data_IF_107299191136
#
_entry.id   IF_107299191136
#
_cell.length_a   1.000
_cell.length_b   1.000
_cell.length_c   1.000
_cell.angle_alpha   90.00
_cell.angle_beta   90.00
_cell.angle_gamma   90.00
#
_symmetry.space_group_name_H-M   'P 1'
#
loop_
_entity.id
_entity.type
_entity.pdbx_description
1 polymer ?
#
# COMPACT_ATOMS: atom_id res chain seq x y z
N UNK A 1 28.63 -20.95 -51.28
CA UNK A 1 28.69 -20.18 -50.59
C UNK A 1 27.31 -18.98 -50.64
N UNK A 2 27.75 -18.83 -49.00
CA UNK A 2 26.77 -17.48 -48.95
C UNK A 2 24.99 -17.14 -49.16
N UNK A 3 24.18 -17.80 -48.44
CA UNK A 3 23.55 -17.33 -47.18
C UNK A 3 22.85 -15.53 -47.21
N UNK A 4 21.54 -15.92 -47.56
CA UNK A 4 20.64 -14.42 -47.11
C UNK A 4 18.97 -14.50 -46.46
N UNK A 5 19.12 -15.17 -45.37
CA UNK A 5 18.08 -14.51 -44.70
C UNK A 5 17.00 -13.52 -45.15
N UNK A 6 15.71 -14.53 -44.36
CA UNK A 6 14.21 -14.07 -44.34
C UNK A 6 14.28 -12.81 -43.03
N UNK A 7 13.31 -11.79 -43.02
CA UNK A 7 12.66 -11.35 -41.61
C UNK A 7 10.98 -11.90 -42.16
N UNK A 8 10.21 -12.88 -41.35
CA UNK A 8 9.31 -12.72 -40.64
C UNK A 8 8.42 -11.32 -40.39
N UNK A 9 7.49 -11.48 -40.72
CA UNK A 9 6.33 -10.64 -40.65
C UNK A 9 6.00 -11.13 -38.98
N UNK A 10 5.79 -10.28 -38.20
CA UNK A 10 5.35 -10.00 -36.68
C UNK A 10 4.03 -9.54 -36.82
N UNK A 11 3.29 -10.27 -37.11
CA UNK A 11 1.75 -10.06 -36.91
C UNK A 11 1.27 -10.76 -35.60
N UNK A 12 1.94 -10.21 -34.56
CA UNK A 12 1.43 -10.20 -33.10
C UNK A 12 0.38 -9.78 -32.47
N UNK A 13 -0.88 -10.10 -32.33
CA UNK A 13 -2.28 -9.18 -31.64
C UNK A 13 -1.90 -8.37 -30.46
N UNK A 14 -1.78 -6.80 -30.60
CA UNK A 14 -1.56 -6.26 -29.29
C UNK A 14 -2.96 -6.48 -28.77
N UNK A 15 -2.42 -6.65 -27.44
CA UNK A 15 -3.25 -6.15 -26.34
C UNK A 15 -4.53 -5.46 -26.01
N UNK A 16 -6.03 -5.58 -25.84
CA UNK A 16 -6.83 -4.94 -25.67
C UNK A 16 -7.06 -3.50 -25.60
N UNK A 17 -6.35 -3.74 -24.61
CA UNK A 17 -5.61 -1.34 -24.40
C UNK A 17 -5.18 -0.52 -24.83
N UNK A 18 -4.40 -1.74 -25.64
CA UNK A 18 -3.39 -0.46 -27.10
C UNK A 18 -4.21 -0.27 -28.03
N UNK A 19 -5.74 -1.19 -28.63
CA UNK A 19 -6.30 -0.66 -29.21
C UNK A 19 -7.24 1.24 -28.82
N UNK A 20 -7.96 0.47 -28.25
CA UNK A 20 -8.24 1.87 -27.27
C UNK A 20 -7.48 2.89 -26.93
N UNK A 21 -6.47 2.69 -26.42
CA UNK A 21 -5.90 4.50 -26.11
C UNK A 21 -5.01 4.97 -27.88
N UNK A 22 -4.98 3.80 -28.82
CA UNK A 22 -4.70 3.66 -29.87
C UNK A 22 -6.10 4.69 -30.85
N UNK A 23 -6.82 4.50 -31.17
CA UNK A 23 -8.28 4.92 -31.52
C UNK A 23 -8.58 6.02 -30.41
N UNK A 24 -8.05 6.28 -29.34
CA UNK A 24 -8.47 7.89 -28.52
C UNK A 24 -7.62 8.92 -28.87
N UNK A 25 -6.26 8.38 -29.32
CA UNK A 25 -4.87 9.43 -29.89
C UNK A 25 -5.29 9.76 -30.90
N UNK A 26 -5.72 8.82 -31.97
CA UNK A 26 -5.96 8.82 -33.61
C UNK A 26 -6.86 9.63 -33.99
N UNK A 27 -8.16 9.97 -32.91
CA UNK A 27 -9.54 11.19 -33.25
C UNK A 27 -8.80 12.31 -32.70
N UNK A 28 -7.93 12.48 -31.48
CA UNK A 28 -7.22 13.53 -31.28
C UNK A 28 -6.27 14.56 -32.31
N UNK A 29 -5.78 13.46 -33.56
CA UNK A 29 -4.51 14.25 -34.63
C UNK A 29 -3.38 14.39 -34.29
N UNK A 30 -2.85 14.16 -33.24
CA UNK A 30 -1.45 14.09 -32.71
C UNK A 30 -0.46 13.02 -33.68
N UNK A 31 0.12 13.62 -34.23
CA UNK A 31 1.35 12.99 -34.47
C UNK A 31 2.86 12.04 -33.55
N UNK A 32 2.27 11.16 -33.45
CA UNK A 32 3.44 10.82 -32.13
C UNK A 32 3.36 9.10 -31.44
N UNK A 33 2.51 8.70 -32.05
CA UNK A 33 2.45 6.92 -31.21
C UNK A 33 4.12 6.24 -30.50
N UNK A 34 5.15 7.10 -31.42
CA UNK A 34 6.43 6.23 -30.62
C UNK A 34 6.97 7.35 -29.40
N UNK A 35 6.16 8.36 -29.42
CA UNK A 35 6.84 9.35 -28.25
C UNK A 35 5.99 9.06 -27.10
N UNK A 36 4.65 8.67 -27.41
CA UNK A 36 4.20 8.30 -26.00
C UNK A 36 4.54 6.61 -25.29
N UNK A 37 4.61 5.75 -26.17
CA UNK A 37 5.03 4.48 -26.05
C UNK A 37 6.81 5.05 -24.79
N UNK A 38 7.65 6.10 -25.84
CA UNK A 38 9.13 5.69 -25.09
C UNK A 38 8.40 6.01 -23.99
N UNK A 39 7.57 7.81 -22.95
CA UNK A 39 7.22 8.16 -22.57
C UNK A 39 6.02 7.69 -21.22
N UNK A 40 5.74 6.28 -21.52
CA UNK A 40 5.43 5.16 -20.43
C UNK A 40 6.27 4.58 -20.35
N UNK A 41 7.20 3.97 -20.88
CA UNK A 41 8.46 3.25 -20.54
C UNK A 41 9.11 4.00 -19.57
N UNK A 42 9.82 4.88 -19.98
CA UNK A 42 10.71 5.93 -19.22
C UNK A 42 10.38 6.04 -17.61
N UNK A 43 8.66 6.04 -17.70
CA UNK A 43 8.04 6.81 -16.49
C UNK A 43 8.09 5.40 -15.67
N UNK A 44 7.66 4.55 -16.49
CA UNK A 44 7.69 2.94 -15.65
C UNK A 44 8.96 2.63 -15.02
N UNK A 45 9.90 2.83 -15.55
CA UNK A 45 11.17 2.07 -15.65
C UNK A 45 11.83 3.43 -14.10
N UNK A 46 11.39 4.33 -14.14
CA UNK A 46 11.91 5.67 -13.53
C UNK A 46 10.57 4.83 -11.47
N UNK A 47 9.56 4.17 -11.91
CA UNK A 47 9.04 4.01 -10.85
C UNK A 47 9.20 2.85 -10.49
N UNK A 48 9.73 1.69 -11.23
CA UNK A 48 10.59 0.77 -11.05
C UNK A 48 12.02 0.93 -9.77
N UNK A 49 12.41 1.83 -10.39
CA UNK A 49 14.37 2.49 -9.51
C UNK A 49 13.48 2.97 -8.73
N UNK A 50 12.22 3.65 -8.17
CA UNK A 50 12.12 4.57 -6.71
C UNK A 50 11.49 3.57 -6.09
N UNK A 51 11.07 2.47 -6.76
CA UNK A 51 9.90 1.21 -5.48
C UNK A 51 11.09 -0.04 -5.24
N UNK A 52 12.24 0.13 -5.98
CA UNK A 52 13.52 -0.75 -5.88
C UNK A 52 14.31 -0.23 -4.72
N UNK A 53 14.43 0.94 -4.61
CA UNK A 53 15.34 2.06 -4.05
C UNK A 53 14.72 1.90 -2.66
N UNK A 54 13.44 2.41 -2.34
CA UNK A 54 12.33 2.11 -1.20
C UNK A 54 12.74 0.34 -0.83
N UNK A 55 12.22 -0.50 -1.92
CA UNK A 55 12.30 -1.74 -0.59
C UNK A 55 13.71 -2.21 -0.01
N UNK A 56 14.89 -2.02 -0.89
CA UNK A 56 16.39 -1.84 -0.67
C UNK A 56 16.56 -1.20 0.89
N UNK A 57 15.79 -0.03 0.84
CA UNK A 57 15.85 0.89 1.99
C UNK A 57 15.03 0.18 3.30
N UNK A 58 13.99 0.02 3.63
CA UNK A 58 13.09 -0.47 4.09
C UNK A 58 13.73 -1.83 4.49
N UNK A 59 14.20 -2.91 3.83
CA UNK A 59 15.01 -3.92 4.39
C UNK A 59 16.62 -3.74 5.21
N UNK A 60 17.15 -2.76 4.64
CA UNK A 60 18.66 -2.52 5.02
C UNK A 60 18.71 -1.70 6.54
N UNK A 61 18.13 -0.53 6.37
CA UNK A 61 17.54 0.43 7.57
C UNK A 61 16.19 0.91 7.66
N UNK A 62 14.72 0.27 7.23
CA UNK A 62 13.80 1.02 8.02
C UNK A 62 13.44 0.65 9.06
N UNK A 63 12.12 0.63 9.37
CA UNK A 63 11.22 0.89 10.48
C UNK A 63 11.55 -0.22 11.36
N UNK A 64 12.51 -1.27 10.72
CA UNK A 64 12.78 -2.84 11.66
C UNK A 64 13.88 -3.09 12.06
N UNK A 65 14.90 -1.90 11.39
CA UNK A 65 16.37 -2.19 10.96
C UNK A 65 16.61 -3.21 10.32
N UNK A 66 18.13 -3.58 10.02
CA UNK A 66 18.33 -4.49 8.71
C UNK A 66 17.82 -6.05 9.41
N UNK A 67 17.13 -6.38 7.98
CA UNK A 67 16.46 -7.92 8.34
C UNK A 67 17.68 -9.02 7.29
N UNK A 68 18.34 -10.11 8.16
CA UNK A 68 19.00 -10.78 7.19
C UNK A 68 18.11 -12.07 6.71
N UNK A 69 17.88 -12.56 5.42
CA UNK A 69 17.36 -13.39 4.81
C UNK A 69 18.08 -14.58 4.89
N UNK A 70 17.50 -15.93 5.02
CA UNK A 70 18.19 -17.21 5.15
C UNK A 70 17.47 -18.12 3.92
N UNK A 71 18.07 -19.74 3.69
CA UNK A 71 17.70 -19.89 2.63
C UNK A 71 16.40 -20.43 2.94
N UNK A 72 15.84 -20.71 3.81
CA UNK A 72 14.47 -21.07 4.31
C UNK A 72 13.31 -19.82 3.88
N UNK A 73 13.65 -18.40 3.38
CA UNK A 73 13.52 -17.29 3.63
C UNK A 73 13.28 -16.79 1.84
N UNK A 74 14.25 -17.28 0.92
CA UNK A 74 14.44 -16.89 -0.47
C UNK A 74 12.44 -17.03 -1.40
N UNK A 75 12.07 -18.72 -1.79
CA UNK A 75 11.02 -18.63 -2.08
C UNK A 75 9.80 -17.75 -1.53
N UNK A 76 9.27 -17.12 0.08
CA UNK A 76 8.57 -16.54 0.45
C UNK A 76 8.87 -14.82 -0.03
N UNK A 77 10.27 -14.93 0.23
CA UNK A 77 10.84 -13.19 0.11
C UNK A 77 10.52 -13.39 -1.40
N UNK A 78 11.14 -14.12 -3.02
CA UNK A 78 10.93 -13.48 -3.97
C UNK A 78 9.35 -13.74 -4.45
N UNK A 79 8.26 -14.10 -3.95
CA UNK A 79 6.77 -13.85 -4.14
C UNK A 79 6.58 -12.89 -3.52
N UNK A 80 6.70 -12.33 -2.43
CA UNK A 80 6.65 -11.22 -1.95
C UNK A 80 7.25 -10.05 -3.06
N UNK A 81 8.43 -9.82 -3.32
CA UNK A 81 8.69 -8.95 -4.19
C UNK A 81 8.18 -8.92 -5.81
N UNK A 82 7.57 -9.84 -6.15
CA UNK A 82 6.84 -10.51 -7.50
C UNK A 82 5.81 -9.74 -6.89
N UNK A 83 4.59 -9.70 -5.89
CA UNK A 83 3.53 -9.39 -5.30
C UNK A 83 3.54 -7.42 -5.33
N UNK A 84 4.79 -7.09 -4.90
CA UNK A 84 5.33 -5.53 -3.90
C UNK A 84 5.62 -5.33 -5.68
N UNK A 85 6.11 -6.07 -6.81
CA UNK A 85 6.17 -5.36 -8.44
C UNK A 85 5.18 -5.08 -8.95
N UNK A 86 4.04 -6.35 -9.13
CA UNK A 86 2.60 -5.89 -9.06
C UNK A 86 2.06 -4.70 -8.94
N UNK A 87 2.14 -4.67 -7.47
CA UNK A 87 1.94 -3.34 -7.00
C UNK A 87 2.24 -1.58 -7.45
N UNK A 88 3.59 -2.05 -8.27
CA UNK A 88 3.79 -0.67 -8.47
C UNK A 88 3.73 -0.83 -10.11
N UNK A 89 3.36 -1.79 -10.74
CA UNK A 89 3.01 -2.06 -11.82
C UNK A 89 1.24 -1.19 -12.36
N UNK A 90 0.91 -1.59 -11.79
CA UNK A 90 -0.64 -0.84 -11.25
C UNK A 90 -0.46 0.52 -10.92
N UNK A 91 0.27 1.39 -10.06
CA UNK A 91 0.54 2.57 -10.13
C UNK A 91 0.03 2.70 -8.63
N UNK A 92 0.31 1.94 -7.71
CA UNK A 92 0.29 2.37 -5.68
C UNK A 92 0.82 3.41 -6.14
N UNK A 93 0.29 4.28 -4.32
CA UNK A 93 1.08 5.41 -4.24
C UNK A 93 2.29 5.25 -3.46
N UNK A 94 2.80 6.02 -3.31
CA UNK A 94 4.47 6.07 -2.53
C UNK A 94 4.32 5.65 -1.24
N UNK A 95 3.55 6.14 -0.52
CA UNK A 95 3.55 5.69 1.03
C UNK A 95 2.93 3.97 0.93
N UNK A 96 2.15 3.73 0.31
CA UNK A 96 1.74 2.55 0.42
C UNK A 96 2.68 1.55 0.04
N UNK A 97 3.98 1.94 -1.22
CA UNK A 97 5.05 1.19 -1.51
C UNK A 97 5.69 1.05 -0.39
N UNK A 98 6.18 1.90 0.52
CA UNK A 98 6.60 2.14 1.95
C UNK A 98 6.22 1.53 2.34
N UNK A 99 4.61 1.39 2.96
CA UNK A 99 4.58 0.66 3.85
C UNK A 99 4.48 -0.59 3.50
N UNK A 100 4.46 -1.17 2.32
CA UNK A 100 4.84 -2.38 1.79
C UNK A 100 5.83 -3.40 1.49
N UNK A 101 6.02 -2.08 1.87
CA UNK A 101 8.43 -2.82 1.88
C UNK A 101 8.61 -3.03 2.93
N UNK A 102 7.84 -1.98 4.41
CA UNK A 102 7.88 -2.26 5.94
C UNK A 102 7.51 -3.98 5.91
N UNK A 103 6.31 -4.02 5.48
CA UNK A 103 5.47 -5.20 5.96
C UNK A 103 6.52 -6.30 5.55
N UNK A 104 7.54 -6.47 4.62
CA UNK A 104 8.00 -7.51 3.93
C UNK A 104 9.66 -7.36 5.18
N UNK A 105 9.90 -6.65 5.24
CA UNK A 105 10.90 -6.90 6.34
C UNK A 105 10.26 -7.04 8.00
N UNK A 106 8.94 -6.80 8.01
CA UNK A 106 8.15 -6.28 9.72
C UNK A 106 8.31 -8.23 9.98
N UNK A 107 7.38 -8.93 8.88
CA UNK A 107 7.17 -10.36 8.52
C UNK A 107 8.29 -11.17 8.93
N UNK A 108 9.76 -10.88 8.12
CA UNK A 108 10.46 -11.04 8.14
C UNK A 108 11.40 -11.12 9.38
N UNK A 109 11.61 -9.92 10.24
CA UNK A 109 11.50 -9.93 11.50
C UNK A 109 10.94 -10.19 12.34
N UNK A 110 9.79 -10.75 12.58
CA UNK A 110 8.36 -11.40 13.38
C UNK A 110 8.77 -13.13 13.01
N UNK A 111 9.51 -13.67 12.27
CA UNK A 111 10.02 -14.89 11.47
C UNK A 111 8.24 -15.97 11.43
N UNK A 112 7.85 -14.35 10.08
CA UNK A 112 6.39 -14.69 9.94
C UNK A 112 5.99 -14.92 8.75
N UNK A 113 7.64 -14.38 7.65
CA UNK A 113 7.54 -14.21 6.39
C UNK A 113 6.97 -15.72 5.60
N UNK A 114 5.35 -15.24 4.93
CA UNK A 114 5.21 -16.71 4.21
C UNK A 114 4.12 -15.47 3.38
N UNK A 115 3.79 -16.39 1.64
CA UNK A 115 3.44 -16.06 0.90
C UNK A 115 1.97 -15.28 1.24
N UNK A 116 1.36 -16.18 2.03
CA UNK A 116 -0.32 -15.89 2.21
C UNK A 116 0.08 -14.57 3.41
N UNK A 117 1.05 -14.33 4.53
CA UNK A 117 0.93 -13.63 5.04
C UNK A 117 1.10 -12.29 4.43
N UNK A 118 2.07 -12.20 3.46
CA UNK A 118 2.41 -11.01 2.88
C UNK A 118 1.52 -10.75 1.98
N UNK A 119 0.75 -12.08 1.11
CA UNK A 119 -0.67 -11.36 0.36
C UNK A 119 -1.89 -10.78 1.07
N UNK A 120 -1.66 -11.28 2.15
CA UNK A 120 -2.96 -10.25 3.50
C UNK A 120 -2.51 -9.23 3.13
N UNK A 121 -1.59 -8.39 4.03
CA UNK A 121 -1.40 -6.81 3.62
C UNK A 121 -1.73 -6.29 2.36
N UNK A 122 -1.05 -7.35 1.40
CA UNK A 122 -0.86 -6.51 -0.22
C UNK A 122 -1.87 -6.20 -0.73
N UNK A 123 -2.96 -7.01 -0.36
CA UNK A 123 -4.88 -6.89 -0.69
C UNK A 123 -5.31 -5.34 -0.03
N UNK A 124 -4.72 -5.31 1.21
CA UNK A 124 -5.55 -4.08 1.83
C UNK A 124 -4.59 -2.83 1.45
N UNK A 125 -3.28 -2.47 1.76
CA UNK A 125 -2.62 -1.59 1.66
C UNK A 125 -2.46 -1.06 -0.28
N UNK A 126 -2.35 -2.06 -0.59
CA UNK A 126 -2.95 -0.99 -1.97
C UNK A 126 -3.58 -0.57 -2.46
N UNK A 127 -4.83 -0.70 -1.94
CA UNK A 127 -6.21 0.02 -2.57
C UNK A 127 -6.48 1.02 -1.41
N UNK A 128 -5.42 1.03 -0.53
CA UNK A 128 -6.08 2.31 0.42
C UNK A 128 -5.42 3.70 0.19
N UNK A 129 -6.71 4.77 0.40
CA UNK A 129 -6.31 5.69 -0.06
C UNK A 129 -5.67 6.74 1.18
N UNK A 130 -5.11 7.83 1.01
CA UNK A 130 -4.63 8.34 1.98
C UNK A 130 -5.11 8.93 2.92
N UNK A 131 -6.46 8.98 2.95
CA UNK A 131 -7.38 9.30 4.18
C UNK A 131 -7.79 7.97 5.04
N UNK A 132 -7.88 6.55 4.10
CA UNK A 132 -8.12 5.74 4.80
C UNK A 132 -6.92 5.26 5.81
N UNK A 133 -5.66 5.36 4.86
CA UNK A 133 -3.86 5.23 5.87
C UNK A 133 -3.67 6.26 7.00
N UNK A 134 -4.40 7.27 6.93
CA UNK A 134 -4.60 8.44 7.65
C UNK A 134 -5.67 8.19 9.17
N UNK A 135 -6.80 7.58 8.87
CA UNK A 135 -7.46 7.37 9.73
C UNK A 135 -7.12 6.10 10.71
N UNK A 136 -6.72 5.04 10.00
CA UNK A 136 -6.18 4.17 10.63
C UNK A 136 -4.41 4.18 11.23
N UNK A 137 -3.74 5.09 11.03
CA UNK A 137 -2.73 5.81 11.79
C UNK A 137 -3.17 6.06 13.15
N UNK A 138 -4.32 7.13 13.03
CA UNK A 138 -4.63 7.79 14.19
C UNK A 138 -5.59 6.63 15.35
N UNK A 139 -6.32 6.07 14.77
CA UNK A 139 -6.84 4.62 15.02
C UNK A 139 -5.88 3.96 16.04
N UNK A 140 -4.39 3.21 15.66
CA UNK A 140 -3.63 2.91 15.82
C UNK A 140 -2.68 3.00 17.25
N UNK A 141 -2.29 4.77 16.90
CA UNK A 141 -1.56 5.61 17.31
C UNK A 141 -2.83 5.23 18.88
N UNK A 142 -3.63 5.91 18.70
CA UNK A 142 -4.90 6.08 20.11
C UNK A 142 -4.62 4.77 20.68
N UNK A 143 -4.80 3.47 20.31
CA UNK A 143 -4.43 2.23 21.00
C UNK A 143 -3.48 2.31 21.30
N UNK A 144 -2.11 2.41 21.09
CA UNK A 144 -1.23 2.08 21.02
C UNK A 144 -0.82 2.87 22.39
N UNK A 145 -1.42 4.28 22.56
CA UNK A 145 -1.58 5.21 23.73
C UNK A 145 -2.22 4.63 24.92
N UNK A 146 -3.30 3.90 24.83
CA UNK A 146 -4.21 3.56 25.92
C UNK A 146 -3.62 2.85 26.31
N UNK A 147 -2.98 1.52 25.74
CA UNK A 147 -2.58 0.63 26.35
C UNK A 147 -0.88 0.53 26.86
N UNK A 148 -0.39 1.86 26.77
CA UNK A 148 0.71 1.97 27.77
C UNK A 148 0.72 2.81 28.75
N UNK A 149 -0.60 4.04 28.62
CA UNK A 149 -1.10 4.43 30.38
C UNK A 149 -1.80 3.58 31.32
N UNK A 150 -1.83 2.20 30.91
CA UNK A 150 -3.20 1.61 31.88
C UNK A 150 -4.21 2.11 32.23
N UNK A 151 -4.54 2.92 31.16
CA UNK A 151 -5.81 4.02 31.49
C UNK A 151 -7.12 2.79 31.16
N UNK A 152 -8.26 3.47 32.13
CA UNK A 152 -8.93 2.21 32.67
C UNK A 152 -9.52 2.02 31.39
N UNK A 153 -10.37 0.21 31.37
CA UNK A 153 -10.83 -0.20 29.93
C UNK A 153 -11.66 0.44 29.36
N UNK A 154 -12.23 1.22 29.82
CA UNK A 154 -13.16 2.01 29.05
C UNK A 154 -12.57 3.83 28.35
N UNK A 155 -11.49 3.81 28.04
CA UNK A 155 -10.96 4.93 27.00
C UNK A 155 -11.08 4.75 25.71
N UNK A 156 -11.76 5.53 25.27
CA UNK A 156 -12.27 4.91 24.24
C UNK A 156 -11.40 6.01 22.90
N UNK A 157 -10.96 4.37 22.15
CA UNK A 157 -10.17 5.55 20.81
C UNK A 157 -10.91 6.23 19.79
N UNK A 158 -12.04 6.19 19.53
CA UNK A 158 -13.31 6.57 18.71
C UNK A 158 -13.26 8.41 18.65
N UNK A 159 -13.33 9.08 19.86
CA UNK A 159 -13.35 10.14 20.27
C UNK A 159 -11.74 11.15 19.79
N UNK A 160 -10.55 10.18 19.92
CA UNK A 160 -9.54 11.41 19.69
C UNK A 160 -9.18 10.85 18.23
N UNK A 161 -9.85 10.00 17.39
CA UNK A 161 -9.50 10.18 15.53
C UNK A 161 -10.57 10.88 15.42
N UNK A 162 -11.85 11.33 15.92
CA UNK A 162 -13.00 12.38 15.66
C UNK A 162 -12.16 13.48 15.71
N UNK A 163 -11.79 13.67 16.72
CA UNK A 163 -10.85 15.09 17.42
C UNK A 163 -9.72 15.55 16.10
N UNK A 164 -8.66 14.43 15.73
CA UNK A 164 -7.97 14.63 15.19
C UNK A 164 -7.79 14.67 13.44
N UNK A 165 -9.02 13.76 12.91
CA UNK A 165 -9.74 14.33 11.75
C UNK A 165 -10.62 16.08 11.66
N UNK A 166 -11.05 16.16 13.08
CA UNK A 166 -11.83 17.18 12.50
C UNK A 166 -10.63 18.50 12.77
N UNK A 167 -9.90 18.45 13.09
CA UNK A 167 -8.70 19.24 13.08
C UNK A 167 -8.19 19.35 12.09
N UNK A 168 -8.22 18.17 10.75
CA UNK A 168 -7.72 18.34 9.34
C UNK A 168 -8.88 18.52 8.55
N UNK A 169 -9.72 18.92 8.88
CA UNK A 169 -10.43 19.62 7.73
C UNK A 169 -11.79 18.73 7.54
N UNK A 170 -11.84 17.42 7.95
CA UNK A 170 -12.50 16.15 7.90
C UNK A 170 -14.21 16.75 8.44
N UNK A 171 -15.27 16.48 7.74
CA UNK A 171 -16.55 16.33 8.63
C UNK A 171 -17.14 14.74 8.41
N UNK A 172 -18.00 15.23 10.01
CA UNK A 172 -18.53 13.97 11.00
C UNK A 172 -18.91 12.64 9.80
N UNK A 173 -19.40 13.45 8.94
CA UNK A 173 -20.07 12.18 7.56
C UNK A 173 -19.09 11.53 6.79
N UNK A 174 -17.60 12.38 6.51
CA UNK A 174 -16.70 12.09 5.87
C UNK A 174 -16.12 11.14 7.03
N UNK A 175 -15.49 11.03 7.75
CA UNK A 175 -14.99 10.56 9.29
C UNK A 175 -15.71 8.75 9.22
N UNK A 176 -16.52 8.70 9.38
CA UNK A 176 -17.66 7.73 9.43
C UNK A 176 -17.60 7.17 8.43
N UNK A 177 -17.70 7.76 6.67
CA UNK A 177 -17.17 6.85 5.58
C UNK A 177 -15.73 6.32 5.51
N UNK A 178 -15.11 6.79 5.99
CA UNK A 178 -13.81 6.18 6.16
C UNK A 178 -13.34 5.37 6.64
N UNK A 179 -14.21 5.73 8.04
CA UNK A 179 -13.84 3.80 9.24
C UNK A 179 -15.00 2.96 8.72
N UNK A 180 -15.73 3.14 7.77
CA UNK A 180 -16.98 1.59 7.26
C UNK A 180 -15.96 1.88 6.17
N UNK A 181 -15.16 2.12 5.48
CA UNK A 181 -14.63 1.81 4.50
C UNK A 181 -13.36 0.71 4.93
N UNK A 182 -12.22 1.10 5.80
CA UNK A 182 -11.78 0.49 6.53
C UNK A 182 -12.15 -0.28 7.18
N UNK A 183 -13.27 -0.71 7.43
CA UNK A 183 -13.91 -1.66 8.15
C UNK A 183 -13.71 -2.91 7.32
N UNK A 184 -14.34 -2.88 5.94
CA UNK A 184 -14.62 -3.74 5.19
C UNK A 184 -13.22 -4.79 5.38
N UNK A 185 -12.00 -4.05 5.50
CA UNK A 185 -10.65 -4.94 5.60
C UNK A 185 -10.38 -5.62 7.34
N UNK A 186 -11.58 -5.46 8.05
CA UNK A 186 -11.73 -5.99 9.67
C UNK A 186 -10.61 -5.40 10.29
N UNK A 187 -9.96 -4.25 9.90
CA UNK A 187 -9.12 -3.36 10.80
C UNK A 187 -9.45 -2.47 11.65
N UNK A 188 -10.56 -2.02 11.85
CA UNK A 188 -11.86 -1.29 12.30
C UNK A 188 -13.06 -2.20 12.77
N UNK A 189 -13.66 -2.42 13.44
CA UNK A 189 -15.16 -2.89 14.17
C UNK A 189 -15.94 -1.78 14.93
N UNK A 190 -16.84 -1.79 13.85
CA UNK A 190 -18.26 -0.60 14.67
C UNK A 190 -18.15 -1.15 16.11
N UNK A 191 -18.21 -0.22 17.22
CA UNK A 191 -18.57 -0.56 18.47
C UNK A 191 -19.82 0.20 19.29
N UNK A 192 -20.57 0.04 19.76
CA UNK A 192 -21.90 0.54 20.63
C UNK A 192 -21.32 1.09 21.83
N UNK A 193 -20.73 2.03 22.12
CA UNK A 193 -20.66 2.45 23.45
C UNK A 193 -22.30 2.94 24.28
N UNK A 194 -22.33 2.74 25.14
CA UNK A 194 -23.66 3.66 25.96
C UNK A 194 -24.15 4.56 25.66
N UNK A 195 -22.98 5.44 24.92
CA UNK A 195 -23.67 7.19 24.54
C UNK A 195 -22.73 7.27 23.23
N UNK A 196 -22.71 6.67 22.48
CA UNK A 196 -22.04 6.75 21.03
C UNK A 196 -21.85 5.35 20.16
N UNK A 197 -21.99 5.20 19.12
CA UNK A 197 -21.85 4.50 18.05
C UNK A 197 -20.35 5.01 17.80
N UNK A 198 -18.85 4.42 17.60
CA UNK A 198 -18.08 4.29 17.07
C UNK A 198 -17.49 3.20 16.39
N UNK A 199 -15.96 3.52 16.52
CA UNK A 199 -14.93 2.16 15.82
C UNK A 199 -13.99 2.21 16.64
N UNK A 200 -13.87 0.32 17.25
CA UNK A 200 -12.56 0.18 17.51
C UNK A 200 -11.52 -0.75 17.14
N UNK A 201 -10.24 -0.36 17.11
CA UNK A 201 -9.10 -0.93 16.25
C UNK A 201 -9.40 -2.24 16.98
N UNK A 202 -9.25 -3.46 15.20
CA UNK A 202 -9.21 -4.67 15.61
C UNK A 202 -7.11 -5.13 16.32
N UNK A 203 -7.43 -6.58 16.41
CA UNK A 203 -5.87 -6.70 16.76
C UNK A 203 -5.28 -7.13 15.10
N UNK A 204 -6.04 -7.11 13.79
CA UNK A 204 -5.53 -6.98 12.61
C UNK A 204 -4.91 -5.38 12.37
N UNK A 205 -5.26 -4.52 12.74
CA UNK A 205 -4.79 -2.87 12.65
C UNK A 205 -3.47 -2.96 13.70
N UNK A 206 -3.79 -3.77 14.85
CA UNK A 206 -2.42 -3.97 15.77
C UNK A 206 -1.53 -4.76 14.85
N UNK A 207 -1.78 -5.76 14.40
CA UNK A 207 -1.06 -6.61 13.71
C UNK A 207 -0.13 -5.58 12.35
N UNK A 208 -0.85 -4.78 11.78
CA UNK A 208 -0.41 -4.04 10.43
C UNK A 208 0.37 -2.91 11.35
N UNK A 209 0.46 -2.27 12.27
CA UNK A 209 0.93 -1.42 12.54
C UNK A 209 2.16 -2.11 13.65
N UNK A 210 2.37 -2.81 14.09
CA UNK A 210 3.78 -3.96 14.01
C UNK A 210 4.66 -4.00 13.13
N UNK A 211 3.92 -4.35 11.97
CA UNK A 211 4.25 -4.39 10.82
C UNK A 211 4.95 -3.20 9.83
N UNK A 212 4.39 -2.36 10.11
CA UNK A 212 4.82 -1.10 9.46
C UNK A 212 4.20 0.17 9.87
N UNK A 213 4.69 1.31 9.29
CA UNK A 213 4.67 2.77 10.31
C UNK A 213 3.16 3.60 9.70
N UNK A 214 2.36 2.76 10.18
CA UNK A 214 0.95 3.67 10.12
C UNK A 214 1.16 5.03 10.21
N UNK A 215 2.19 5.49 10.94
CA UNK A 215 2.10 6.64 11.49
C UNK A 215 2.44 7.83 10.76
N UNK A 216 3.30 7.43 9.73
CA UNK A 216 4.11 8.12 8.47
C UNK A 216 3.09 8.89 7.93
N UNK A 217 1.74 8.58 7.64
CA UNK A 217 0.53 8.90 6.79
C UNK A 217 -0.02 9.84 7.43
N UNK A 218 0.03 9.89 8.40
CA UNK A 218 -0.74 10.50 9.45
C UNK A 218 0.04 11.86 9.93
N UNK A 219 1.20 11.77 10.20
CA UNK A 219 1.98 12.95 10.09
C UNK A 219 2.12 13.89 9.05
N UNK A 220 2.43 13.52 7.73
CA UNK A 220 2.39 14.66 6.71
C UNK A 220 1.07 15.36 6.27
N UNK A 221 0.44 15.35 7.52
CA UNK A 221 -0.85 15.82 7.35
C UNK A 221 -0.83 17.33 7.35
N UNK A 222 0.18 18.20 7.73
CA UNK A 222 0.38 19.52 7.95
C UNK A 222 1.48 20.39 7.25
#
# INVERSE_FOLDING_TARGET
MADKKNPLSLSGALPWGASVAAEVLSGIGVPGGNLLANYVDAFQQKKRKEATDILIEQITAGKHGPVNFTEDDVDPFIAATLRFARAVEIGAAHDNLVLLAQVIAGLKRQKALTVDAFMRWAGVLEQMTRDELMILGLAYRAQKFNNAESRAENATVWPHVIGAMTNAGYGAGDIQSLAACVSRYGLLTPSNDWNSAGYDPTGWLMELGDLADLELVSAAGR
#
